data_IF_131936245127
#
_entry.id   IF_131936245127
#
_cell.length_a   1.000
_cell.length_b   1.000
_cell.length_c   1.000
_cell.angle_alpha   90.00
_cell.angle_beta   90.00
_cell.angle_gamma   90.00
#
_symmetry.space_group_name_H-M   'P 1'
#
loop_
_entity.id
_entity.type
_entity.pdbx_description
1 polymer ?
#
# COMPACT_ATOMS: atom_id res chain seq x y z
N UNK A 1 -19.70 -40.74 9.32
CA UNK A 1 -19.13 -40.83 8.69
C UNK A 1 -18.97 -38.90 7.60
N UNK A 2 -17.68 -38.72 8.06
CA UNK A 2 -17.87 -37.03 8.04
C UNK A 2 -17.54 -36.62 6.54
N UNK A 3 -18.01 -36.33 5.95
CA UNK A 3 -17.77 -34.83 5.13
C UNK A 3 -17.71 -33.38 4.98
N UNK A 4 -16.78 -33.01 4.92
CA UNK A 4 -15.96 -31.92 5.30
C UNK A 4 -15.94 -31.08 4.28
N UNK A 5 -16.03 -29.94 3.75
CA UNK A 5 -16.17 -29.05 2.48
C UNK A 5 -15.68 -28.16 3.21
N UNK A 6 -14.09 -27.36 3.34
CA UNK A 6 -13.62 -26.28 3.60
C UNK A 6 -13.47 -25.70 1.99
N UNK A 7 -13.50 -24.56 2.32
CA UNK A 7 -12.68 -23.27 1.39
C UNK A 7 -13.29 -21.72 1.91
N UNK A 8 -12.25 -21.38 3.22
CA UNK A 8 -12.40 -19.81 3.15
C UNK A 8 -10.85 -19.39 2.45
N UNK A 9 -11.51 -18.54 1.80
CA UNK A 9 -10.35 -17.91 1.56
C UNK A 9 -10.62 -16.04 0.59
N UNK A 10 -10.77 -15.21 1.70
CA UNK A 10 -10.73 -14.43 1.76
C UNK A 10 -9.50 -13.41 2.26
N UNK A 11 -8.77 -12.99 0.93
CA UNK A 11 -7.91 -12.52 1.08
C UNK A 11 -7.53 -11.16 0.82
N UNK A 12 -7.67 -10.39 1.89
CA UNK A 12 -6.26 -8.85 2.34
C UNK A 12 -6.26 -8.25 2.86
N UNK A 13 -5.65 -8.88 4.35
CA UNK A 13 -4.93 -7.99 5.28
C UNK A 13 -5.02 -6.36 5.11
N UNK A 14 -5.81 -6.33 6.43
CA UNK A 14 -5.74 -5.19 7.25
C UNK A 14 -4.31 -5.68 8.17
N UNK A 15 -3.32 -5.17 7.52
CA UNK A 15 -1.50 -4.96 8.65
C UNK A 15 -1.55 -3.18 9.24
N UNK A 16 -2.37 -3.19 10.26
CA UNK A 16 -2.25 -2.16 11.18
C UNK A 16 -1.37 -3.03 12.12
N UNK A 17 -0.03 -2.97 12.22
CA UNK A 17 0.81 -3.07 12.69
C UNK A 17 1.59 -2.27 13.44
N UNK A 18 1.15 -1.49 14.73
CA UNK A 18 1.65 -0.24 15.50
C UNK A 18 2.77 -0.77 15.77
N UNK A 19 4.41 -1.55 16.68
CA UNK A 19 5.44 -1.25 17.36
C UNK A 19 6.08 -1.70 17.59
N UNK A 20 7.15 -1.43 17.63
CA UNK A 20 8.72 -1.23 18.40
C UNK A 20 9.99 -2.20 17.81
N UNK A 21 10.03 -2.47 16.58
CA UNK A 21 11.29 -3.19 16.59
C UNK A 21 12.13 -2.50 14.55
N UNK A 22 11.32 -1.32 14.27
CA UNK A 22 12.32 -1.25 12.89
C UNK A 22 13.05 0.25 12.80
N UNK A 23 13.32 0.73 13.58
CA UNK A 23 14.29 1.78 13.90
C UNK A 23 15.17 2.37 12.80
N UNK A 24 15.72 0.89 11.95
CA UNK A 24 16.48 1.04 10.85
C UNK A 24 15.67 1.16 9.53
N UNK A 25 14.52 0.43 9.40
CA UNK A 25 13.86 0.53 8.00
C UNK A 25 12.99 1.81 7.65
N UNK A 26 13.30 2.62 6.45
CA UNK A 26 12.52 3.58 6.37
C UNK A 26 11.19 3.61 6.49
N UNK A 27 10.39 4.69 7.07
CA UNK A 27 9.17 4.43 6.75
C UNK A 27 8.80 4.51 5.44
N UNK A 28 7.79 3.66 5.14
CA UNK A 28 7.02 3.72 4.36
C UNK A 28 5.39 4.17 4.26
N UNK A 29 5.20 4.50 3.62
CA UNK A 29 3.15 4.90 3.21
C UNK A 29 2.94 4.27 2.01
N UNK A 30 1.88 3.14 2.48
CA UNK A 30 0.90 2.64 1.14
C UNK A 30 0.12 3.26 1.15
N UNK A 31 -0.45 3.67 -0.20
CA UNK A 31 -1.12 4.38 -0.42
C UNK A 31 -2.04 3.96 -1.43
N UNK A 32 -3.40 3.54 -1.75
CA UNK A 32 -4.46 3.41 -2.88
C UNK A 32 -5.04 4.30 -3.14
N UNK A 33 -6.02 3.38 -4.18
CA UNK A 33 -6.99 4.62 -4.53
C UNK A 33 -6.55 6.35 -5.15
N UNK A 34 -5.26 6.36 -5.83
CA UNK A 34 -4.79 7.46 -6.12
C UNK A 34 -5.39 7.86 -7.53
N UNK A 35 -5.20 8.53 -8.42
CA UNK A 35 -6.01 9.12 -9.69
C UNK A 35 -4.79 8.32 -10.82
N UNK A 36 -5.08 7.84 -11.74
CA UNK A 36 -3.82 7.07 -12.42
C UNK A 36 -3.05 8.30 -13.08
N UNK A 37 -3.54 9.24 -13.50
CA UNK A 37 -2.82 10.20 -14.18
C UNK A 37 -1.75 10.98 -13.16
N UNK A 38 -1.82 10.45 -11.83
CA UNK A 38 -0.54 10.62 -10.64
C UNK A 38 0.29 10.52 -11.21
N UNK A 39 1.53 10.78 -10.68
CA UNK A 39 3.56 10.72 -10.74
C UNK A 39 3.64 11.16 -9.74
N UNK A 40 4.86 10.62 -10.01
CA UNK A 40 6.27 11.76 -8.45
C UNK A 40 5.61 13.01 -7.95
N UNK A 41 5.43 14.02 -9.67
CA UNK A 41 5.43 15.55 -8.58
C UNK A 41 3.81 15.43 -7.99
N UNK A 42 2.96 14.83 -8.51
CA UNK A 42 1.76 15.42 -8.13
C UNK A 42 1.96 14.58 -6.52
N UNK A 43 2.52 13.65 -6.62
CA UNK A 43 2.64 13.07 -4.60
C UNK A 43 3.33 13.50 -4.12
N UNK A 44 4.75 13.92 -4.70
CA UNK A 44 5.91 15.12 -4.07
C UNK A 44 4.67 16.35 -3.34
N UNK A 45 4.07 17.19 -4.50
CA UNK A 45 3.14 18.40 -4.04
C UNK A 45 2.10 17.79 -2.97
N UNK A 46 1.48 16.97 -3.06
CA UNK A 46 0.87 16.35 -1.94
C UNK A 46 0.46 16.05 -0.12
N UNK A 47 1.90 15.34 -0.49
CA UNK A 47 2.73 14.42 0.65
C UNK A 47 3.92 15.18 1.02
N UNK A 48 4.44 15.86 0.46
CA UNK A 48 5.74 16.73 0.77
C UNK A 48 5.51 18.02 1.95
N UNK A 49 4.05 18.13 1.96
CA UNK A 49 4.50 19.28 3.44
C UNK A 49 4.25 18.34 4.71
N UNK A 50 3.91 16.97 4.47
CA UNK A 50 4.40 15.98 5.66
C UNK A 50 5.38 15.77 5.63
N UNK A 51 6.57 16.03 4.97
CA UNK A 51 8.16 15.58 5.41
C UNK A 51 8.71 15.34 4.05
N UNK A 52 10.07 15.23 4.01
CA UNK A 52 10.92 15.30 2.61
C UNK A 52 10.49 14.12 2.22
N UNK A 53 9.98 13.65 1.17
CA UNK A 53 9.54 12.28 0.24
C UNK A 53 11.19 11.70 -0.28
N UNK A 54 11.92 10.08 0.45
CA UNK A 54 12.96 10.14 -0.02
C UNK A 54 12.80 9.26 -1.51
N UNK A 55 11.58 8.68 -1.81
CA UNK A 55 11.44 7.70 -2.82
C UNK A 55 9.33 7.63 -3.54
N UNK A 56 9.48 7.45 -4.49
CA UNK A 56 7.72 6.98 -4.82
C UNK A 56 7.63 5.98 -5.73
N UNK A 57 7.32 5.04 -5.75
CA UNK A 57 7.18 3.67 -6.23
C UNK A 57 5.57 3.41 -6.73
N UNK A 58 5.21 3.42 -8.02
CA UNK A 58 3.67 3.37 -8.20
C UNK A 58 3.87 2.23 -9.02
N UNK A 59 2.77 1.43 -8.25
CA UNK A 59 1.89 -0.16 -8.62
C UNK A 59 1.39 -0.33 -9.32
N UNK A 60 0.79 -0.31 -10.62
CA UNK A 60 -0.07 -0.73 -11.54
C UNK A 60 -0.80 -1.96 -11.23
N UNK A 61 -2.05 -2.13 -10.67
CA UNK A 61 -2.62 -3.36 -11.10
C UNK A 61 -3.03 -3.43 -13.11
N UNK A 62 -2.60 -4.68 -12.99
CA UNK A 62 -2.96 -5.49 -14.46
C UNK A 62 -4.02 -5.42 -14.67
N UNK A 63 -5.37 -5.35 -14.32
CA UNK A 63 -6.81 -4.61 -14.69
C UNK A 63 -7.39 -3.13 -15.16
N UNK A 64 -5.95 -2.68 -15.13
CA UNK A 64 -6.05 -1.61 -16.11
C UNK A 64 -6.43 -0.32 -15.53
N UNK A 65 -6.36 -0.16 -13.95
CA UNK A 65 -6.12 1.72 -13.72
C UNK A 65 -4.78 2.03 -14.71
N UNK A 66 -4.87 2.15 -15.99
CA UNK A 66 -5.31 3.17 -16.59
C UNK A 66 -5.93 4.92 -16.11
#
# INVERSE_FOLDING_TARGET
QTDDAAQTDGQQQTQSSENTENKSQPKRLHVSNIPFRFRDPDLRQMFGQFGKILDVEIIFNERGSK
#
